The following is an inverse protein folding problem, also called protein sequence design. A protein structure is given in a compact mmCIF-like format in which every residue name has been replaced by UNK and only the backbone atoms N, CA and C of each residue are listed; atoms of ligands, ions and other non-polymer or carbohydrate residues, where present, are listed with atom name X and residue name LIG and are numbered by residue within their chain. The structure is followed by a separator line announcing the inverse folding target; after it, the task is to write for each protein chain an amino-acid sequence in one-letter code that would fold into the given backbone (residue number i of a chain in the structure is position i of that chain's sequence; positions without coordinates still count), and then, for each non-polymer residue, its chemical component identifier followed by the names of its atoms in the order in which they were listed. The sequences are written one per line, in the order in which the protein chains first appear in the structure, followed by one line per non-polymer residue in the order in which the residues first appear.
data_IF_604579920693
#
_entry.id   IF_604579920693
#
_cell.length_a   1.000
_cell.length_b   1.000
_cell.length_c   1.000
_cell.angle_alpha   90.00
_cell.angle_beta   90.00
_cell.angle_gamma   90.00
#
_symmetry.space_group_name_H-M   'P 1'
#
loop_
_entity.id
_entity.type
_entity.pdbx_description
1 polymer ?
#
# COMPACT_ATOMS: atom_id res chain seq x y z
N UNK A 1 4.99 9.25 21.58
CA UNK A 1 5.78 8.25 20.81
C UNK A 1 4.96 7.29 20.11
N UNK A 2 3.90 7.23 20.16
CA UNK A 2 2.72 5.87 19.95
C UNK A 2 2.30 6.52 18.53
N UNK A 3 2.27 7.55 18.20
CA UNK A 3 1.82 7.52 16.24
C UNK A 3 2.54 7.14 15.25
N UNK A 4 4.09 7.31 15.83
CA UNK A 4 5.24 7.10 15.25
C UNK A 4 5.33 5.53 15.50
N UNK A 5 5.00 4.69 16.34
CA UNK A 5 5.16 3.18 16.49
C UNK A 5 3.97 2.54 15.72
N UNK A 6 2.76 3.11 15.57
CA UNK A 6 1.77 2.38 15.17
C UNK A 6 1.84 2.85 13.49
N UNK A 7 2.64 3.54 12.95
CA UNK A 7 3.11 4.06 11.58
C UNK A 7 3.87 2.72 11.06
N UNK A 8 4.63 2.70 12.06
CA UNK A 8 5.73 1.49 11.71
C UNK A 8 5.26 0.35 11.56
N UNK A 9 4.58 -0.18 12.55
CA UNK A 9 3.06 -1.07 12.52
C UNK A 9 2.81 -1.06 11.30
N UNK A 10 2.04 -0.56 10.52
CA UNK A 10 1.21 -0.48 9.17
C UNK A 10 2.27 -1.25 8.26
N UNK A 11 3.65 -0.35 8.40
CA UNK A 11 4.82 -0.11 7.63
C UNK A 11 4.78 -2.34 7.23
N UNK A 12 5.36 -2.85 8.66
CA UNK A 12 5.57 -3.79 8.58
C UNK A 12 4.69 -4.90 8.36
N UNK A 13 3.16 -4.71 8.59
CA UNK A 13 2.31 -5.76 8.09
C UNK A 13 2.05 -5.47 6.79
N UNK A 14 1.94 -4.35 5.89
CA UNK A 14 2.10 -4.19 4.77
C UNK A 14 3.33 -5.54 3.87
N UNK A 15 4.35 -5.06 4.47
CA UNK A 15 5.82 -5.82 3.54
C UNK A 15 5.24 -7.14 3.83
N UNK A 16 5.00 -7.64 5.29
CA UNK A 16 4.34 -9.40 5.52
C UNK A 16 2.99 -9.57 4.40
N UNK A 17 2.22 -8.60 3.67
CA UNK A 17 1.22 -9.30 2.99
C UNK A 17 1.91 -9.62 1.29
N UNK A 18 3.30 -8.51 1.10
CA UNK A 18 4.23 -8.45 0.21
C UNK A 18 4.17 -10.41 -0.67
N UNK A 19 3.52 -11.08 -1.68
CA UNK A 19 3.45 -12.16 -1.80
C UNK A 19 5.07 -12.87 -1.96
N UNK A 20 6.25 -11.85 -2.50
CA UNK A 20 7.73 -12.39 -2.84
C UNK A 20 8.95 -12.14 -1.21
N UNK A 21 9.30 -13.22 -0.94
CA UNK A 21 10.34 -13.17 0.19
C UNK A 21 10.88 -11.80 -0.16
N UNK A 22 11.69 -11.73 -0.98
CA UNK A 22 12.38 -10.43 -1.46
C UNK A 22 12.71 -9.10 -1.18
N UNK A 23 10.96 -9.19 -2.23
CA UNK A 23 10.08 -7.06 -1.98
C UNK A 23 10.17 -7.75 -0.38
N UNK A 24 9.58 -8.26 0.44
CA UNK A 24 9.44 -8.13 1.68
C UNK A 24 10.61 -7.85 2.62
N UNK A 25 11.61 -8.02 2.42
CA UNK A 25 12.99 -7.82 3.30
C UNK A 25 13.30 -6.18 3.14
N UNK A 26 13.60 -6.03 1.50
CA UNK A 26 13.53 -4.56 0.95
C UNK A 26 12.89 -3.64 1.68
N UNK A 27 11.35 -4.00 1.54
CA UNK A 27 10.25 -3.21 1.97
C UNK A 27 10.45 -2.99 3.96
N UNK A 28 11.19 -4.25 4.46
CA UNK A 28 11.48 -3.99 6.22
C UNK A 28 12.04 -3.09 6.13
N UNK A 29 13.25 -3.32 5.62
CA UNK A 29 14.61 -2.51 5.67
C UNK A 29 13.99 -0.88 4.86
N UNK A 30 13.24 -0.47 4.21
CA UNK A 30 13.22 0.60 3.52
C UNK A 30 12.63 2.07 4.82
N UNK A 31 13.25 3.33 4.30
CA UNK A 31 12.83 4.38 4.92
C UNK A 31 11.16 4.53 4.77
N UNK A 32 10.82 5.31 5.94
CA UNK A 32 9.35 5.38 6.03
C UNK A 32 9.07 6.46 4.85
N UNK A 33 9.76 7.35 5.15
CA UNK A 33 9.64 8.15 3.95
C UNK A 33 8.97 7.60 2.15
N UNK A 34 9.93 6.88 2.14
CA UNK A 34 10.03 6.04 1.11
C UNK A 34 8.69 5.30 0.49
N UNK A 35 8.59 4.33 1.61
CA UNK A 35 6.99 3.97 1.82
C UNK A 35 5.73 4.43 1.47
N UNK A 36 5.64 5.96 2.39
CA UNK A 36 4.85 7.22 1.93
C UNK A 36 4.80 7.53 0.71
N UNK A 37 5.59 7.41 0.22
CA UNK A 37 6.16 8.24 -1.61
C UNK A 37 5.66 7.13 -2.16
N UNK A 38 5.86 5.70 -1.93
CA UNK A 38 5.32 4.86 -2.43
C UNK A 38 3.80 3.84 -2.41
N UNK A 39 3.10 4.02 -1.11
CA UNK A 39 1.97 3.42 -1.16
C UNK A 39 0.93 4.34 -0.33
N UNK A 40 0.99 5.73 -0.01
CA UNK A 40 -0.01 6.16 0.49
C UNK A 40 -0.10 8.01 -0.38
N UNK A 41 1.10 8.21 -0.55
CA UNK A 41 1.03 9.71 -1.77
C UNK A 41 0.91 8.99 -3.12
N UNK A 42 0.16 8.20 -3.37
CA UNK A 42 -0.24 7.64 -4.66
C UNK A 42 -1.19 8.67 -5.49
N UNK A 43 -0.82 9.14 -6.83
CA UNK A 43 -1.61 10.50 -7.31
C UNK A 43 -2.37 9.54 -7.80
N UNK A 44 -3.70 9.90 -7.26
CA UNK A 44 -4.78 8.91 -8.18
C UNK A 44 -6.06 10.45 -8.00
N UNK A 45 -7.15 9.98 -9.27
CA UNK A 45 -7.99 11.21 -9.14
C UNK A 45 -9.16 10.27 -8.46
N UNK A 46 -9.92 11.36 -8.03
CA UNK A 46 -11.28 10.60 -7.23
C UNK A 46 -12.50 11.67 -7.51
N UNK A 47 -12.74 9.97 -8.41
CA UNK A 47 -14.08 11.09 -9.12
C UNK A 47 -15.41 10.41 -8.04
N UNK A 48 -16.32 11.37 -7.62
CA UNK A 48 -17.08 11.33 -6.94
C UNK A 48 -18.45 11.44 -7.58
N UNK A 49 -19.23 10.66 -7.87
CA UNK A 49 -20.72 10.89 -8.83
C UNK A 49 -21.84 10.58 -7.67
N UNK A 50 -23.32 10.64 -8.19
CA UNK A 50 -24.34 10.23 -7.54
C UNK A 50 -24.73 9.10 -6.36
N UNK A 51 -24.24 7.80 -6.72
CA UNK A 51 -24.04 6.78 -6.49
C UNK A 51 -22.34 5.87 -5.99
N UNK A 52 -21.79 6.55 -6.61
CA UNK A 52 -20.53 5.79 -6.07
C UNK A 52 -19.08 6.58 -6.48
N UNK A 53 -17.86 5.86 -6.02
CA UNK A 53 -16.82 6.68 -5.83
C UNK A 53 -15.78 5.77 -6.94
N UNK A 54 -15.10 6.34 -8.06
CA UNK A 54 -14.58 5.92 -9.45
C UNK A 54 -13.38 6.20 -8.60
N UNK A 55 -12.03 5.73 -7.71
CA UNK A 55 -10.99 5.93 -7.97
C UNK A 55 -9.75 5.73 -9.03
N UNK A 56 -9.33 6.07 -9.63
CA UNK A 56 -8.05 6.11 -11.38
C UNK A 56 -6.94 6.34 -10.60
N UNK A 57 -5.93 5.45 -10.61
CA UNK A 57 -4.67 5.74 -10.37
C UNK A 57 -4.18 6.66 -11.68
N UNK A 58 -3.51 7.97 -11.86
CA UNK A 58 -2.93 8.75 -12.48
C UNK A 58 -1.55 8.46 -12.92
N UNK A 59 -0.77 8.20 -11.74
CA UNK A 59 0.71 7.64 -11.98
C UNK A 59 0.94 6.11 -12.47
N UNK A 60 2.38 5.84 -13.28
CA UNK A 60 2.64 4.58 -12.83
C UNK A 60 3.77 4.92 -12.38
N UNK A 61 4.01 3.76 -11.15
CA UNK A 61 5.26 3.70 -10.35
C UNK A 61 5.89 1.71 -10.32
N UNK A 62 6.92 1.68 -10.57
CA UNK A 62 7.25 -0.09 -10.57
C UNK A 62 6.72 -0.28 -8.76
N UNK A 63 6.85 0.21 -7.92
CA UNK A 63 5.74 0.11 -6.92
C UNK A 63 4.93 -0.18 -6.44
N UNK A 64 4.02 0.33 -7.36
CA UNK A 64 2.01 0.28 -7.68
C UNK A 64 1.70 -0.81 -8.19
N UNK A 65 2.79 -2.02 -8.56
CA UNK A 65 2.52 -3.73 -9.04
C UNK A 65 2.95 -4.48 -7.27
N UNK A 66 3.36 -3.78 -6.50
CA UNK A 66 3.62 -4.60 -5.25
C UNK A 66 2.44 -4.06 -4.46
N UNK A 67 1.87 -2.84 -4.24
CA UNK A 67 0.65 -2.33 -4.15
C UNK A 67 -0.50 -3.13 -4.33
N UNK A 68 -0.34 -3.24 -5.28
CA UNK A 68 -1.83 -4.46 -6.21
C UNK A 68 -1.32 -5.32 -5.68
N UNK A 69 -0.40 -5.99 -5.79
CA UNK A 69 -0.41 -7.33 -5.12
C UNK A 69 -0.61 -7.34 -3.52
N UNK A 70 -0.05 -6.51 -2.59
CA UNK A 70 -0.80 -6.48 -1.29
C UNK A 70 -2.27 -6.37 -1.44
N UNK A 71 -3.02 -5.51 -2.05
CA UNK A 71 -4.22 -5.43 -2.19
C UNK A 71 -5.01 -6.70 -2.56
N UNK A 72 -4.21 -7.56 -3.62
CA UNK A 72 -5.05 -8.57 -3.93
C UNK A 72 -5.16 -9.90 -2.89
N UNK A 73 -4.33 -9.55 -1.96
CA UNK A 73 -4.02 -10.59 -1.05
C UNK A 73 -4.92 -9.80 0.60
N UNK A 74 -5.12 -8.79 0.80
CA UNK A 74 -6.13 -8.54 1.65
C UNK A 74 -7.33 -8.97 1.11
N UNK A 75 -7.78 -8.48 0.10
CA UNK A 75 -9.11 -9.07 -0.88
C UNK A 75 -9.61 -10.65 -0.39
N UNK A 76 -7.80 -11.31 -0.81
CA UNK A 76 -8.56 -12.91 -0.65
C UNK A 76 -8.56 -12.89 0.89
N UNK A 77 -8.37 -12.37 1.76
CA UNK A 77 -8.06 -12.51 3.67
C UNK A 77 -9.81 -11.99 3.90
N UNK A 78 -10.29 -11.13 3.28
CA UNK A 78 -11.54 -10.94 3.14
C UNK A 78 -12.41 -12.13 3.66
N UNK A 79 -12.93 -12.27 5.11
CA UNK A 79 -13.98 -13.31 5.63
C UNK A 79 -14.94 -12.59 4.99
N UNK A 80 -15.73 -13.57 4.15
CA UNK A 80 -17.02 -13.70 3.45
C UNK A 80 -18.11 -13.92 4.93
#
# INVERSE_FOLDING_TARGET
MVIAALAWNIKSWFAMMLHRKADRRDWIAMEFRRFCTQVILIPAMIIRRARGITVRIIGYHPSLDRFLSAYNAIERTRFG
#
